data_IF_554545124802
#
_entry.id   IF_554545124802
#
_cell.length_a   1.000
_cell.length_b   1.000
_cell.length_c   1.000
_cell.angle_alpha   90.00
_cell.angle_beta   90.00
_cell.angle_gamma   90.00
#
_symmetry.space_group_name_H-M   'P 1'
#
loop_
_entity.id
_entity.type
_entity.pdbx_description
1 polymer ?
#
# COMPACT_ATOMS: atom_id res chain seq x y z
N UNK A 1 -34.58 28.69 -3.78
CA UNK A 1 -35.52 27.67 -4.57
C UNK A 1 -35.88 26.27 -4.36
N UNK A 2 -36.65 26.27 -4.45
CA UNK A 2 -36.99 24.34 -4.23
C UNK A 2 -37.64 23.92 -5.41
N UNK A 3 -37.15 22.90 -6.07
CA UNK A 3 -37.45 21.91 -7.21
C UNK A 3 -37.70 20.77 -6.74
N UNK A 4 -39.03 20.34 -7.09
CA UNK A 4 -39.35 18.59 -6.32
C UNK A 4 -39.31 17.98 -7.65
N UNK A 5 -38.92 16.42 -7.97
CA UNK A 5 -38.97 16.07 -8.75
C UNK A 5 -39.62 14.69 -8.13
N UNK A 6 -40.38 13.84 -8.48
CA UNK A 6 -40.07 12.43 -7.90
C UNK A 6 -38.92 11.36 -7.63
N UNK A 7 -37.82 11.74 -8.25
CA UNK A 7 -36.64 11.07 -7.59
C UNK A 7 -35.83 12.40 -7.07
N UNK A 8 -35.92 13.56 -6.92
CA UNK A 8 -35.00 14.26 -5.90
C UNK A 8 -35.66 15.51 -5.59
N UNK A 9 -35.05 15.94 -5.05
CA UNK A 9 -35.38 17.60 -4.49
C UNK A 9 -33.86 18.16 -4.60
N UNK A 10 -34.15 19.88 -4.60
CA UNK A 10 -33.35 20.36 -5.15
C UNK A 10 -33.48 21.95 -4.12
N UNK A 11 -32.94 22.36 -3.59
CA UNK A 11 -32.49 23.39 -2.32
C UNK A 11 -31.47 24.60 -3.14
N UNK A 12 -31.74 25.29 -3.66
CA UNK A 12 -30.60 26.35 -4.44
C UNK A 12 -31.42 27.66 -4.50
N UNK A 13 -30.01 28.55 -3.78
CA UNK A 13 -30.35 30.02 -3.50
C UNK A 13 -30.70 30.34 -4.84
N UNK A 14 -29.91 30.47 -5.81
CA UNK A 14 -29.87 31.12 -7.18
C UNK A 14 -29.77 30.06 -8.12
N UNK A 15 -31.28 29.88 -8.78
CA UNK A 15 -31.84 28.88 -9.85
C UNK A 15 -31.33 29.20 -11.29
N UNK A 16 -31.06 29.16 -12.44
CA UNK A 16 -31.62 29.85 -13.32
C UNK A 16 -31.42 28.20 -14.44
N UNK A 17 -33.02 27.95 -15.18
CA UNK A 17 -33.18 27.24 -16.09
C UNK A 17 -33.65 27.24 -17.26
N UNK A 18 -32.78 26.89 -18.27
CA UNK A 18 -33.04 27.33 -20.12
C UNK A 18 -34.22 26.21 -19.96
N UNK A 19 -35.00 26.70 -20.79
CA UNK A 19 -36.17 25.73 -20.87
C UNK A 19 -35.93 24.86 -22.71
N UNK A 20 -35.01 25.53 -23.46
CA UNK A 20 -34.80 25.55 -24.75
C UNK A 20 -34.04 24.59 -24.82
N UNK A 21 -32.52 24.22 -23.97
CA UNK A 21 -31.78 23.62 -23.98
C UNK A 21 -31.75 22.78 -22.71
N UNK A 22 -32.90 22.58 -21.82
CA UNK A 22 -33.15 21.72 -20.79
C UNK A 22 -31.94 21.70 -19.71
N UNK A 23 -30.95 22.89 -19.32
CA UNK A 23 -30.01 22.95 -18.37
C UNK A 23 -30.40 23.96 -17.40
N UNK A 24 -29.72 23.01 -16.07
CA UNK A 24 -30.16 24.16 -15.13
C UNK A 24 -28.60 24.37 -14.48
N UNK A 25 -28.79 25.71 -14.24
CA UNK A 25 -27.38 26.04 -13.70
C UNK A 25 -27.42 26.77 -11.93
N UNK A 26 -26.83 26.49 -11.54
CA UNK A 26 -26.92 26.15 -10.08
C UNK A 26 -25.48 27.73 -9.88
N UNK A 27 -26.18 28.62 -9.12
CA UNK A 27 -25.27 29.94 -9.01
C UNK A 27 -24.93 30.74 -7.27
N UNK A 28 -25.10 29.47 -6.49
CA UNK A 28 -25.30 29.69 -5.13
C UNK A 28 -24.90 28.40 -4.75
N UNK A 29 -25.18 28.35 -3.29
CA UNK A 29 -25.41 27.34 -2.44
C UNK A 29 -26.38 26.00 -3.06
N UNK A 30 -26.15 24.98 -3.13
CA UNK A 30 -27.38 23.73 -3.55
C UNK A 30 -27.02 22.22 -2.79
N UNK A 31 -28.00 21.91 -2.44
CA UNK A 31 -28.54 20.94 -2.12
C UNK A 31 -29.10 20.21 -2.76
N UNK A 32 -28.69 18.84 -3.34
CA UNK A 32 -29.39 17.74 -4.23
C UNK A 32 -29.81 16.90 -3.14
N UNK A 33 -30.61 16.05 -3.00
CA UNK A 33 -31.29 15.29 -2.02
C UNK A 33 -32.18 14.35 -2.60
N UNK A 34 -31.45 13.21 -3.05
CA UNK A 34 -32.43 11.67 -3.37
C UNK A 34 -32.29 10.55 -2.25
N UNK A 35 -33.12 9.92 -2.03
CA UNK A 35 -33.42 8.59 -1.00
C UNK A 35 -32.16 7.98 -1.12
N UNK A 36 -31.13 7.82 -1.69
CA UNK A 36 -30.18 7.28 -1.39
C UNK A 36 -28.59 8.36 -1.71
N UNK A 37 -28.33 10.01 -1.99
CA UNK A 37 -27.55 10.29 -2.06
C UNK A 37 -27.89 11.83 -1.82
N UNK A 38 -26.96 12.31 -1.20
CA UNK A 38 -26.89 13.99 -0.87
C UNK A 38 -25.39 14.42 -1.80
N UNK A 39 -26.22 15.52 -2.38
CA UNK A 39 -24.84 16.24 -3.40
C UNK A 39 -24.49 17.82 -2.62
N UNK A 40 -23.92 18.30 -2.98
CA UNK A 40 -23.54 19.67 -2.49
C UNK A 40 -22.64 20.06 -3.21
N UNK A 41 -23.35 21.85 -3.73
CA UNK A 41 -22.03 22.59 -4.34
C UNK A 41 -22.12 24.09 -4.73
N UNK A 42 -21.53 24.74 -4.57
CA UNK A 42 -21.75 26.19 -4.74
C UNK A 42 -21.78 27.07 -5.82
N UNK A 43 -21.07 26.16 -7.04
CA UNK A 43 -21.77 26.16 -8.26
C UNK A 43 -21.91 25.07 -9.24
N UNK A 44 -22.42 25.33 -10.53
CA UNK A 44 -22.92 24.32 -11.29
C UNK A 44 -23.95 24.30 -12.17
N UNK A 45 -23.99 23.19 -12.74
CA UNK A 45 -24.98 23.49 -13.80
C UNK A 45 -25.47 21.37 -14.43
N UNK A 46 -26.98 21.03 -14.51
CA UNK A 46 -27.43 19.82 -14.93
C UNK A 46 -27.64 20.60 -16.26
N UNK A 47 -27.43 18.96 -17.04
CA UNK A 47 -28.16 18.94 -18.89
C UNK A 47 -28.81 17.72 -18.38
N UNK A 48 -30.75 17.89 -18.04
CA UNK A 48 -31.30 16.74 -18.45
C UNK A 48 -31.61 16.03 -19.17
N UNK A 49 -31.27 16.49 -20.48
CA UNK A 49 -31.49 16.04 -21.62
C UNK A 49 -30.34 14.99 -22.15
N UNK A 50 -29.13 15.24 -21.59
CA UNK A 50 -27.71 14.16 -22.07
C UNK A 50 -27.54 13.58 -20.64
N UNK A 51 -27.83 13.81 -19.48
CA UNK A 51 -27.63 13.58 -18.26
C UNK A 51 -26.30 13.34 -17.43
N UNK A 52 -25.85 14.91 -17.94
CA UNK A 52 -24.50 15.21 -17.35
C UNK A 52 -24.47 16.15 -16.58
N UNK A 53 -23.71 16.15 -15.48
CA UNK A 53 -23.88 17.46 -14.11
C UNK A 53 -22.46 17.47 -13.91
N UNK A 54 -21.97 18.80 -13.52
CA UNK A 54 -20.97 19.55 -13.31
C UNK A 54 -21.34 20.04 -11.58
N UNK A 55 -20.42 19.72 -10.96
CA UNK A 55 -20.96 20.50 -9.28
C UNK A 55 -19.86 20.97 -9.36
N UNK A 56 -19.44 22.47 -8.62
CA UNK A 56 -17.88 23.22 -8.69
C UNK A 56 -18.11 23.64 -7.27
N UNK A 57 -16.84 24.46 -7.02
CA UNK A 57 -16.64 24.90 -5.57
C UNK A 57 -17.16 23.84 -4.06
N UNK A 58 -16.30 23.48 -3.52
CA UNK A 58 -16.92 22.77 -2.33
C UNK A 58 -17.86 21.44 -2.84
N UNK A 59 -17.68 20.59 -3.73
CA UNK A 59 -18.16 19.74 -4.56
C UNK A 59 -18.22 18.58 -3.30
N UNK A 60 -19.42 18.40 -2.83
CA UNK A 60 -19.69 16.99 -2.11
C UNK A 60 -20.43 15.94 -2.72
N UNK A 61 -20.48 14.61 -2.41
CA UNK A 61 -21.29 13.94 -2.81
C UNK A 61 -21.22 12.76 -1.43
N UNK A 62 -22.37 12.52 -0.79
CA UNK A 62 -22.35 11.25 0.07
C UNK A 62 -23.48 10.46 -1.10
N UNK A 63 -23.14 8.63 -0.80
CA UNK A 63 -23.52 7.63 -1.11
C UNK A 63 -23.39 6.91 -0.65
N UNK A 64 -24.06 5.48 -0.02
CA UNK A 64 -24.04 4.63 0.75
C UNK A 64 -23.51 4.05 1.39
N UNK A 65 -22.70 5.44 2.21
CA UNK A 65 -22.13 5.63 3.38
C UNK A 65 -20.24 5.61 2.92
N UNK A 66 -20.27 6.45 1.44
CA UNK A 66 -19.24 6.65 0.67
C UNK A 66 -19.48 8.36 0.76
N UNK A 67 -18.37 9.01 0.83
CA UNK A 67 -17.98 10.22 1.34
C UNK A 67 -16.98 10.77 0.24
N UNK A 68 -17.44 11.37 -0.79
CA UNK A 68 -16.52 11.87 -1.93
C UNK A 68 -16.52 13.36 -1.52
N UNK A 69 -15.28 14.06 -1.91
CA UNK A 69 -15.13 15.57 -2.30
C UNK A 69 -14.13 16.28 -2.76
N UNK A 70 -14.47 17.31 -3.34
CA UNK A 70 -13.54 17.84 -4.34
C UNK A 70 -13.87 19.69 -4.69
N UNK A 71 -12.70 19.96 -5.31
CA UNK A 71 -12.90 21.22 -5.91
C UNK A 71 -13.92 21.29 -6.58
N UNK A 72 -14.17 20.24 -7.19
CA UNK A 72 -15.23 19.91 -8.34
C UNK A 72 -15.54 18.24 -9.13
N UNK A 73 -16.48 18.32 -9.35
CA UNK A 73 -17.25 17.27 -9.75
C UNK A 73 -17.62 17.35 -11.07
N UNK A 74 -17.87 16.45 -11.80
CA UNK A 74 -17.83 15.39 -13.19
C UNK A 74 -18.81 14.61 -13.44
N UNK A 75 -20.28 14.11 -13.88
CA UNK A 75 -20.51 13.24 -13.68
C UNK A 75 -21.49 12.84 -15.07
N UNK A 76 -21.44 11.93 -15.97
CA UNK A 76 -22.23 11.48 -17.30
C UNK A 76 -22.62 10.23 -17.10
N UNK A 77 -23.99 10.25 -16.49
CA UNK A 77 -25.31 9.22 -16.37
C UNK A 77 -24.72 7.59 -17.05
N UNK A 78 -25.19 8.51 -18.55
CA UNK A 78 -25.52 7.52 -19.75
C UNK A 78 -23.76 6.45 -20.08
N UNK A 79 -22.78 7.02 -19.70
CA UNK A 79 -21.38 6.49 -19.54
C UNK A 79 -20.70 5.72 -18.08
N UNK A 80 -21.70 6.19 -17.01
CA UNK A 80 -21.56 5.53 -15.93
C UNK A 80 -19.73 6.46 -15.43
N UNK A 81 -19.79 7.58 -15.93
CA UNK A 81 -18.09 8.44 -16.02
C UNK A 81 -18.48 9.03 -14.79
N UNK A 82 -18.09 9.03 -13.36
CA UNK A 82 -17.40 10.24 -13.20
C UNK A 82 -15.77 10.95 -13.08
N UNK A 83 -15.86 11.81 -12.48
CA UNK A 83 -14.64 12.48 -12.35
C UNK A 83 -14.13 13.20 -11.11
N UNK A 84 -13.42 13.41 -10.45
CA UNK A 84 -13.47 14.76 -9.43
C UNK A 84 -12.26 15.40 -9.44
N UNK A 85 -11.71 16.58 -9.04
CA UNK A 85 -10.65 17.33 -9.87
C UNK A 85 -10.58 18.25 -8.38
N UNK A 86 -9.26 18.21 -8.03
CA UNK A 86 -8.55 19.03 -7.29
C UNK A 86 -8.91 18.96 -5.89
N UNK A 87 -8.10 18.16 -4.78
CA UNK A 87 -8.55 18.19 -3.17
C UNK A 87 -9.49 17.05 -3.24
N UNK A 88 -9.01 16.04 -3.77
CA UNK A 88 -10.04 15.25 -4.06
C UNK A 88 -9.89 14.43 -2.76
N UNK A 89 -11.06 13.80 -2.28
CA UNK A 89 -10.86 12.92 -0.79
C UNK A 89 -12.24 11.93 -0.87
N UNK A 90 -12.06 10.88 -0.64
CA UNK A 90 -12.97 9.56 -0.80
C UNK A 90 -12.62 8.97 0.71
N UNK A 91 -14.00 8.88 1.58
CA UNK A 91 -14.05 8.45 2.73
C UNK A 91 -14.83 7.15 2.27
N UNK A 92 -14.53 6.17 3.02
CA UNK A 92 -15.80 4.42 3.07
C UNK A 92 -15.70 4.01 4.09
N UNK A 93 -16.67 4.66 4.93
CA UNK A 93 -17.00 4.26 6.05
C UNK A 93 -16.81 2.94 6.40
N UNK A 94 -17.92 1.88 5.51
CA UNK A 94 -17.92 0.34 5.48
C UNK A 94 -16.62 -0.41 5.74
N UNK A 95 -15.26 0.10 5.24
CA UNK A 95 -14.04 -0.37 4.90
C UNK A 95 -12.87 0.61 6.07
N UNK A 96 -13.01 1.33 6.57
CA UNK A 96 -12.56 2.78 7.37
C UNK A 96 -11.40 2.98 6.33
N UNK A 97 -11.90 3.75 5.56
CA UNK A 97 -10.64 3.97 3.88
C UNK A 97 -10.78 4.86 3.55
N UNK A 98 -9.86 5.92 3.52
CA UNK A 98 -9.51 7.49 3.16
C UNK A 98 -8.88 7.07 1.90
N UNK A 99 -9.12 7.90 0.99
CA UNK A 99 -8.12 7.88 -0.59
C UNK A 99 -8.21 9.23 -0.68
N UNK A 100 -7.44 10.13 -0.64
CA UNK A 100 -6.68 11.57 -1.29
C UNK A 100 -5.97 11.58 -2.30
N UNK A 101 -6.08 12.34 -3.22
CA UNK A 101 -5.43 12.89 -4.52
C UNK A 101 -5.54 14.22 -4.98
N UNK A 102 -5.59 14.41 -6.24
CA UNK A 102 -5.95 15.60 -6.96
C UNK A 102 -6.87 15.40 -8.30
N UNK A 103 -6.86 14.24 -8.84
CA UNK A 103 -7.78 13.52 -9.64
C UNK A 103 -8.52 12.91 -9.66
N UNK A 104 -8.96 11.97 -9.60
CA UNK A 104 -10.04 10.78 -9.69
C UNK A 104 -11.02 10.35 -10.81
N UNK A 105 -10.48 8.98 -11.48
CA UNK A 105 -11.47 8.83 -12.70
C UNK A 105 -12.19 7.73 -12.25
N UNK A 106 -13.57 7.35 -12.37
CA UNK A 106 -14.44 6.25 -12.31
C UNK A 106 -15.74 6.02 -12.84
N UNK A 107 -15.36 4.44 -13.73
CA UNK A 107 -16.57 3.90 -14.70
C UNK A 107 -17.19 2.85 -13.95
N UNK A 108 -18.53 3.07 -14.23
CA UNK A 108 -19.27 1.98 -13.50
C UNK A 108 -19.46 0.71 -14.09
N UNK A 109 -19.04 0.92 -15.58
CA UNK A 109 -18.88 -0.67 -16.15
C UNK A 109 -17.98 -0.86 -17.39
N UNK A 110 -17.00 -1.42 -17.28
CA UNK A 110 -16.62 -2.44 -15.90
C UNK A 110 -16.34 -1.34 -15.20
N UNK A 111 -16.56 -1.83 -13.82
CA UNK A 111 -16.34 -0.95 -12.18
C UNK A 111 -14.63 -0.62 -12.54
N UNK A 112 -14.53 0.50 -12.63
CA UNK A 112 -12.83 0.90 -12.65
C UNK A 112 -12.56 2.51 -12.03
N UNK A 113 -11.83 2.35 -10.89
CA UNK A 113 -11.74 3.87 -10.14
C UNK A 113 -9.94 4.05 -10.48
N UNK A 114 -9.50 5.29 -10.82
CA UNK A 114 -7.99 5.44 -10.92
C UNK A 114 -8.02 6.85 -9.78
N UNK A 115 -7.10 7.37 -8.59
CA UNK A 115 -7.01 8.62 -8.29
C UNK A 115 -4.95 8.43 -8.38
N UNK A 116 -5.41 10.20 -9.06
CA UNK A 116 -3.79 10.21 -9.09
C UNK A 116 -3.35 11.40 -8.58
N UNK A 117 -1.83 12.20 -8.80
CA UNK A 117 -1.27 13.32 -8.41
C UNK A 117 -1.10 13.46 -6.86
N UNK A 118 -0.11 12.87 -6.53
CA UNK A 118 0.35 12.15 -5.04
C UNK A 118 -0.87 11.36 -4.16
N UNK A 119 -1.26 10.53 -5.11
CA UNK A 119 -2.34 9.57 -4.26
C UNK A 119 -1.69 9.05 -3.45
N UNK A 120 -2.58 9.26 -2.14
CA UNK A 120 -2.39 8.54 -0.94
C UNK A 120 -3.71 7.29 -0.35
N UNK A 121 -3.79 5.88 -0.02
CA UNK A 121 -4.62 5.40 0.90
C UNK A 121 -4.34 5.00 2.32
N UNK A 122 -5.41 5.96 2.91
CA UNK A 122 -5.15 5.17 4.52
C UNK A 122 -5.96 4.68 5.19
N UNK A 123 -5.24 3.25 5.34
CA UNK A 123 -6.75 2.40 6.17
C UNK A 123 -6.34 2.94 8.00
N UNK A 124 -7.74 3.01 8.35
CA UNK A 124 -7.75 3.05 9.75
C UNK A 124 -8.25 1.85 10.30
N UNK A 125 -7.09 2.25 11.63
CA UNK A 125 -7.43 0.73 12.51
C UNK A 125 -7.36 1.19 13.67
N UNK A 126 -7.99 0.49 14.66
CA UNK A 126 -7.62 1.08 16.60
C UNK A 126 -6.14 0.81 16.84
N UNK A 127 -5.79 1.99 16.82
CA UNK A 127 -4.57 2.47 17.10
C UNK A 127 -3.38 2.64 16.64
N UNK A 128 -3.35 2.42 14.93
CA UNK A 128 -2.70 2.95 13.92
C UNK A 128 -3.29 2.99 13.01
N UNK A 129 -2.56 3.76 11.61
CA UNK A 129 -2.92 3.72 10.37
C UNK A 129 -1.97 3.14 9.69
N UNK A 130 -2.64 2.82 8.51
CA UNK A 130 -1.32 1.91 7.49
C UNK A 130 -1.86 3.52 6.49
N UNK A 131 -0.68 3.92 5.89
CA UNK A 131 -0.72 4.56 4.73
C UNK A 131 0.14 4.42 3.97
N UNK A 132 -0.69 3.99 2.51
CA UNK A 132 0.07 3.67 1.07
C UNK A 132 0.08 5.12 0.32
N UNK A 133 1.38 5.30 0.09
CA UNK A 133 1.47 6.53 -1.22
C UNK A 133 1.64 5.96 -2.47
N UNK A 134 1.50 6.35 -3.55
CA UNK A 134 1.75 6.38 -4.83
C UNK A 134 1.84 7.76 -5.60
N UNK A 135 2.17 7.42 -7.01
CA UNK A 135 1.61 8.29 -8.29
C UNK A 135 0.13 8.46 -8.20
N UNK A 136 -0.14 7.12 -8.98
CA UNK A 136 -1.42 6.85 -8.34
C UNK A 136 -1.75 5.61 -8.27
N UNK A 137 -2.93 5.42 -7.94
CA UNK A 137 -3.57 4.35 -7.50
C UNK A 137 -5.32 3.94 -7.98
N UNK A 138 -4.72 2.57 -8.69
CA UNK A 138 -6.28 1.95 -9.23
C UNK A 138 -7.04 0.66 -8.64
N UNK A 139 -8.23 0.70 -8.72
CA UNK A 139 -8.76 -0.19 -8.78
C UNK A 139 -9.60 -0.99 -9.58
N UNK A 140 -9.29 -1.99 -10.20
CA UNK A 140 -10.21 -2.65 -11.24
C UNK A 140 -11.26 -4.14 -10.80
N UNK A 141 -12.71 -4.07 -11.15
CA UNK A 141 -13.27 -5.42 -10.82
C UNK A 141 -13.15 -6.20 -12.09
N UNK A 142 -12.64 -7.16 -12.07
CA UNK A 142 -12.55 -8.54 -13.02
C UNK A 142 -13.48 -9.65 -12.67
N UNK A 143 -13.62 -10.81 -13.82
CA UNK A 143 -14.22 -11.55 -13.31
C UNK A 143 -14.23 -12.99 -14.44
N UNK A 144 -13.93 -14.19 -13.75
CA UNK A 144 -13.55 -15.11 -14.55
C UNK A 144 -14.46 -16.16 -13.79
N UNK A 145 -13.90 -17.53 -14.28
CA UNK A 145 -14.72 -18.76 -13.82
C UNK A 145 -14.93 -18.97 -12.54
N UNK A 146 -14.95 -18.43 -11.80
CA UNK A 146 -14.85 -18.39 -10.30
C UNK A 146 -15.47 -17.12 -9.45
N UNK A 147 -15.77 -16.28 -10.08
CA UNK A 147 -16.39 -15.23 -9.36
C UNK A 147 -15.92 -13.80 -9.84
N UNK A 148 -16.54 -12.46 -9.14
CA UNK A 148 -15.97 -11.40 -9.44
C UNK A 148 -15.07 -11.07 -8.50
N UNK A 149 -13.64 -10.44 -8.82
CA UNK A 149 -13.28 -9.60 -7.41
C UNK A 149 -12.08 -8.77 -7.92
N UNK A 150 -11.64 -8.17 -7.03
CA UNK A 150 -11.11 -6.53 -7.41
C UNK A 150 -9.53 -6.64 -7.27
N UNK A 151 -8.52 -5.91 -8.45
CA UNK A 151 -7.27 -5.66 -8.47
C UNK A 151 -7.00 -4.66 -8.38
N UNK A 152 -6.25 -4.42 -6.79
CA UNK A 152 -5.71 -3.04 -6.37
C UNK A 152 -4.47 -2.65 -6.86
N UNK A 153 -3.89 -1.64 -7.37
CA UNK A 153 -2.52 -1.79 -7.59
C UNK A 153 -2.28 0.27 -7.15
N UNK A 154 -0.79 0.45 -6.96
CA UNK A 154 -0.25 1.47 -6.98
C UNK A 154 1.08 1.51 -7.87
N UNK A 155 0.93 2.74 -8.47
CA UNK A 155 1.73 3.10 -9.60
C UNK A 155 2.05 4.25 -9.78
N UNK A 156 3.60 4.69 -9.50
CA UNK A 156 4.49 4.57 -9.33
C UNK A 156 4.85 4.83 -7.82
N UNK A 157 6.74 4.63 -7.53
CA UNK A 157 6.67 5.27 -6.02
C UNK A 157 6.04 4.96 -5.03
N UNK A 158 5.80 3.77 -4.97
CA UNK A 158 5.22 3.33 -3.81
C UNK A 158 5.81 3.38 -2.31
N UNK A 159 5.53 4.35 -1.39
CA UNK A 159 5.95 3.97 -0.22
C UNK A 159 4.24 3.73 1.11
N UNK A 160 5.33 2.78 1.67
CA UNK A 160 3.95 2.56 2.91
C UNK A 160 5.03 2.58 4.31
N UNK A 161 3.98 3.02 5.10
CA UNK A 161 4.08 3.55 6.67
C UNK A 161 3.48 3.33 7.34
N UNK A 162 3.46 2.39 8.54
CA UNK A 162 2.68 2.29 9.37
C UNK A 162 3.61 2.28 11.16
N UNK A 163 3.46 2.21 12.33
CA UNK A 163 4.38 2.18 13.49
C UNK A 163 5.07 1.28 12.79
N UNK A 164 4.94 0.07 12.75
CA UNK A 164 5.36 -1.77 12.48
C UNK A 164 6.09 -2.11 11.23
N UNK A 165 5.32 -1.55 10.44
CA UNK A 165 5.81 -1.88 8.92
C UNK A 165 6.31 -0.54 7.91
N UNK A 166 7.15 -0.39 7.76
CA UNK A 166 7.53 0.17 6.42
C UNK A 166 7.83 0.05 5.22
N UNK A 167 8.05 0.44 4.31
CA UNK A 167 7.61 -0.05 2.40
C UNK A 167 8.21 0.78 1.28
N UNK A 168 9.11 0.28 0.91
CA UNK A 168 9.13 1.56 -0.62
C UNK A 168 9.67 0.49 -1.74
N UNK A 169 9.10 0.40 -2.86
CA UNK A 169 9.33 -0.28 -4.26
C UNK A 169 8.93 0.55 -5.31
N UNK A 170 8.74 0.04 -6.52
CA UNK A 170 8.31 0.99 -7.70
C UNK A 170 7.00 0.59 -7.80
N UNK A 171 6.25 -0.51 -7.70
CA UNK A 171 4.80 -0.84 -7.88
C UNK A 171 4.31 -2.00 -6.66
N UNK A 172 3.13 -1.55 -6.50
CA UNK A 172 2.24 -2.53 -5.55
C UNK A 172 0.88 -2.94 -6.16
N UNK A 173 0.73 -4.28 -5.69
CA UNK A 173 -0.48 -5.35 -6.31
C UNK A 173 -1.34 -5.62 -4.83
N UNK A 174 -2.45 -5.58 -5.00
CA UNK A 174 -3.25 -6.24 -4.36
C UNK A 174 -4.45 -7.06 -4.67
N UNK A 175 -4.04 -8.72 -5.16
CA UNK A 175 -5.11 -9.71 -5.80
C UNK A 175 -6.49 -9.80 -4.64
N UNK A 176 -7.34 -9.32 -4.42
CA UNK A 176 -8.36 -9.93 -3.48
C UNK A 176 -8.75 -11.36 -3.42
N UNK A 177 -8.63 -11.43 -4.56
CA UNK A 177 -9.19 -13.05 -4.29
C UNK A 177 -7.71 -14.03 -3.61
N UNK A 178 -6.91 -14.00 -3.81
CA UNK A 178 -6.04 -14.96 -3.36
C UNK A 178 -4.96 -14.00 -2.12
N UNK A 179 -5.61 -12.99 -1.91
CA UNK A 179 -5.42 -12.15 -0.66
C UNK A 179 -3.73 -11.71 -0.66
N UNK A 180 -2.96 -11.42 -1.47
CA UNK A 180 -1.92 -11.59 -2.04
C UNK A 180 -1.49 -10.09 -2.27
N UNK A 181 -0.08 -9.24 -1.52
CA UNK A 181 -0.09 -8.04 -1.55
C UNK A 181 1.29 -8.49 -2.34
N UNK A 182 1.38 -7.64 -3.81
CA UNK A 182 2.72 -8.08 -4.88
C UNK A 182 3.72 -6.74 -5.01
N UNK A 183 5.53 -7.05 -4.28
CA UNK A 183 6.05 -5.38 -4.33
C UNK A 183 7.26 -6.13 -5.09
N UNK A 184 6.93 -5.21 -6.17
CA UNK A 184 7.80 -5.17 -7.57
C UNK A 184 8.48 -3.97 -7.83
N UNK A 185 10.10 -4.11 -8.71
CA UNK A 185 10.76 -2.91 -8.45
C UNK A 185 11.17 -2.49 -7.48
N UNK A 186 12.55 -3.04 -7.07
CA UNK A 186 13.46 -3.10 -5.68
C UNK A 186 12.93 -3.12 -4.66
N UNK A 187 12.25 -3.80 -4.19
CA UNK A 187 10.93 -3.79 -3.24
C UNK A 187 12.14 -3.93 -1.52
N UNK A 188 11.32 -2.70 -0.78
CA UNK A 188 12.14 -3.42 0.31
C UNK A 188 11.16 -3.08 1.39
N UNK A 189 11.26 -4.07 2.30
CA UNK A 189 10.24 -3.82 3.81
C UNK A 189 11.01 -4.10 4.51
N UNK A 190 10.50 -2.91 5.66
CA UNK A 190 11.00 -2.66 7.24
C UNK A 190 10.59 -2.80 8.20
N UNK A 191 10.84 -3.67 9.19
CA UNK A 191 10.02 -3.86 10.40
C UNK A 191 10.91 -4.05 11.18
N UNK A 192 10.94 -3.34 12.65
CA UNK A 192 11.66 -3.16 13.69
C UNK A 192 12.83 -2.71 13.54
N UNK A 193 13.83 -3.23 13.40
CA UNK A 193 15.37 -3.35 12.91
C UNK A 193 15.79 -4.14 11.87
N UNK A 194 14.73 -4.71 11.30
CA UNK A 194 15.07 -5.90 9.85
C UNK A 194 14.30 -4.91 8.89
N UNK A 195 15.27 -5.56 7.80
CA UNK A 195 15.34 -5.03 6.56
C UNK A 195 15.14 -6.42 5.64
N UNK A 196 14.33 -6.47 4.64
CA UNK A 196 13.99 -7.19 3.47
C UNK A 196 13.79 -6.62 2.60
N UNK A 197 15.03 -7.43 1.60
CA UNK A 197 14.84 -7.10 -0.75
C UNK A 197 15.10 -8.49 -0.96
N UNK A 198 14.44 -8.08 -2.26
CA UNK A 198 14.11 -8.72 -3.56
C UNK A 198 14.18 -8.71 -4.47
N UNK A 199 14.06 -9.87 -5.70
CA UNK A 199 13.57 -9.11 -6.82
C UNK A 199 12.04 -8.72 -6.91
N UNK A 200 11.40 -9.65 -6.04
CA UNK A 200 9.92 -9.50 -6.03
C UNK A 200 9.83 -10.19 -4.56
N UNK A 201 8.80 -9.30 -3.64
CA UNK A 201 8.28 -9.80 -2.45
C UNK A 201 6.54 -9.82 -2.44
N UNK A 202 6.28 -11.03 -2.14
CA UNK A 202 4.72 -11.31 -2.38
C UNK A 202 4.57 -11.85 -0.91
N UNK A 203 2.99 -11.28 -0.19
CA UNK A 203 2.82 -11.22 0.83
C UNK A 203 1.79 -11.51 0.73
N UNK A 204 1.68 -12.64 1.59
CA UNK A 204 0.24 -13.78 2.09
C UNK A 204 -0.34 -13.75 2.88
N UNK A 205 -1.92 -13.24 2.90
CA UNK A 205 -2.30 -12.92 4.31
C UNK A 205 -3.73 -14.05 3.97
N UNK A 206 -3.96 -14.60 5.51
CA UNK A 206 -4.94 -15.37 5.88
C UNK A 206 -5.96 -14.85 7.29
N UNK A 207 -7.31 -14.86 6.76
CA UNK A 207 -8.08 -13.72 7.95
C UNK A 207 -7.71 -12.47 8.32
N UNK A 208 -6.96 -11.91 7.55
CA UNK A 208 -6.78 -10.28 7.60
C UNK A 208 -5.18 -9.96 8.23
N UNK A 209 -4.50 -11.39 8.46
CA UNK A 209 -3.09 -11.54 9.54
C UNK A 209 -1.91 -12.14 8.34
N UNK A 210 -0.99 -11.86 8.15
CA UNK A 210 -0.20 -12.14 7.92
C UNK A 210 0.30 -13.55 7.92
N UNK A 211 -0.11 -14.22 7.04
CA UNK A 211 0.62 -15.78 6.93
C UNK A 211 1.77 -16.22 6.47
N UNK A 212 2.42 -15.94 5.46
CA UNK A 212 3.88 -16.08 4.88
C UNK A 212 4.01 -14.73 3.83
N UNK A 213 5.45 -14.72 3.69
CA UNK A 213 6.23 -14.28 2.87
C UNK A 213 6.85 -14.97 1.87
N UNK A 214 7.04 -14.82 0.54
CA UNK A 214 7.89 -15.03 -0.44
C UNK A 214 8.86 -13.77 -0.61
N UNK A 215 10.04 -14.21 -0.78
CA UNK A 215 11.23 -13.29 -1.24
C UNK A 215 11.62 -14.07 -2.78
N UNK A 216 11.64 -13.35 -3.50
CA UNK A 216 11.89 -14.45 -4.68
C UNK A 216 12.70 -13.83 -5.85
N UNK A 217 14.69 -14.58 -5.43
CA UNK A 217 15.54 -13.73 -6.56
C UNK A 217 16.23 -13.17 -5.97
N UNK A 218 17.64 -13.27 -5.36
CA UNK A 218 19.01 -12.43 -4.74
C UNK A 218 17.86 -11.90 -3.36
N UNK A 219 16.74 -12.78 -2.34
CA UNK A 219 16.69 -12.45 -1.12
C UNK A 219 17.57 -11.95 -0.30
N UNK A 220 17.58 -11.00 0.61
CA UNK A 220 18.48 -10.64 1.47
C UNK A 220 17.58 -9.99 2.71
N UNK A 221 17.72 -10.62 4.02
CA UNK A 221 17.19 -10.27 5.18
C UNK A 221 18.82 -9.56 5.93
N UNK A 222 18.75 -8.18 6.50
CA UNK A 222 19.40 -7.41 7.52
C UNK A 222 18.95 -7.11 8.66
N UNK A 223 19.23 -7.05 9.71
CA UNK A 223 18.95 -6.48 11.11
C UNK A 223 20.29 -6.03 11.00
N UNK A 224 20.97 -4.87 11.63
CA UNK A 224 21.57 -4.03 12.82
C UNK A 224 21.94 -4.40 13.85
N UNK A 225 22.71 -4.24 14.38
CA UNK A 225 23.59 -4.73 15.62
C UNK A 225 24.15 -3.71 16.60
N UNK A 226 24.63 -3.47 15.52
CA UNK A 226 25.66 -1.35 15.71
C UNK A 226 26.10 -0.90 14.17
N UNK A 227 26.87 0.29 14.41
CA UNK A 227 27.26 1.00 13.75
C UNK A 227 27.69 0.46 12.36
N UNK A 228 27.69 -0.31 12.71
CA UNK A 228 29.26 -1.39 11.86
C UNK A 228 28.64 -2.85 11.87
N UNK A 229 28.22 -3.45 12.29
CA UNK A 229 27.40 -5.06 12.66
C UNK A 229 26.05 -5.13 11.92
N UNK A 230 26.15 -5.71 11.12
CA UNK A 230 24.62 -6.22 10.66
C UNK A 230 24.52 -8.03 10.67
N UNK A 231 23.52 -8.29 11.17
CA UNK A 231 23.09 -9.78 11.18
C UNK A 231 22.31 -10.16 9.56
N UNK A 232 22.94 -10.90 8.51
CA UNK A 232 22.67 -11.10 6.96
C UNK A 232 22.48 -12.68 7.15
N UNK A 233 21.11 -12.54 6.20
CA UNK A 233 20.60 -14.00 6.00
C UNK A 233 20.69 -13.72 4.16
N UNK A 234 21.00 -14.48 3.52
CA UNK A 234 21.22 -14.26 2.31
C UNK A 234 20.83 -15.85 1.17
N UNK A 235 19.63 -15.29 0.04
CA UNK A 235 19.73 -16.69 -0.57
C UNK A 235 18.92 -16.43 -1.63
N UNK A 236 19.05 -17.55 -2.49
CA UNK A 236 18.24 -17.49 -4.05
C UNK A 236 16.63 -17.27 -3.41
N UNK A 237 15.99 -17.51 -3.08
CA UNK A 237 14.41 -18.09 -2.13
C UNK A 237 14.18 -18.15 -0.71
N UNK A 238 13.28 -16.96 -0.27
CA UNK A 238 13.24 -17.62 0.97
C UNK A 238 11.70 -16.94 0.99
N UNK A 239 11.29 -17.69 1.88
CA UNK A 239 10.01 -18.18 2.65
C UNK A 239 9.89 -17.86 4.02
N UNK A 240 9.47 -16.89 4.61
CA UNK A 240 9.21 -16.23 6.36
C UNK A 240 7.75 -16.84 6.13
N UNK A 241 7.58 -17.06 7.66
CA UNK A 241 6.31 -17.96 8.21
C UNK A 241 5.82 -17.14 9.44
N UNK A 242 4.68 -16.39 9.28
CA UNK A 242 3.83 -15.94 10.34
C UNK A 242 3.31 -16.23 11.30
N UNK A 243 3.61 -16.48 12.79
CA UNK A 243 2.45 -16.95 13.75
C UNK A 243 2.29 -15.52 14.66
N UNK A 244 1.22 -15.61 14.88
CA UNK A 244 0.75 -14.08 16.18
C UNK A 244 1.30 -12.93 15.33
N UNK A 245 0.83 -12.66 13.86
CA UNK A 245 1.37 -11.91 13.36
C UNK A 245 3.12 -11.31 13.52
N UNK A 246 3.77 -12.68 14.18
CA UNK A 246 5.17 -12.31 14.45
C UNK A 246 5.82 -13.09 12.92
N UNK A 247 7.18 -12.99 12.70
CA UNK A 247 8.20 -13.69 11.88
C UNK A 247 8.54 -14.86 12.57
N UNK A 248 8.25 -16.05 12.39
CA UNK A 248 8.73 -17.13 13.65
C UNK A 248 9.27 -18.01 12.58
N UNK A 249 9.51 -18.54 11.95
CA UNK A 249 10.51 -19.06 10.74
C UNK A 249 10.57 -18.31 9.62
N UNK A 250 12.07 -19.19 8.78
CA UNK A 250 12.58 -18.27 7.61
C UNK A 250 13.11 -19.63 6.69
N UNK A 251 12.59 -19.50 6.07
CA UNK A 251 13.30 -21.26 4.67
C UNK A 251 13.84 -20.36 4.14
N UNK A 252 15.29 -20.54 4.08
CA UNK A 252 16.24 -20.50 2.47
C UNK A 252 16.34 -21.06 1.89
N UNK A 253 16.40 -21.25 0.55
CA UNK A 253 16.07 -21.92 -0.68
C UNK A 253 17.38 -21.91 -1.83
N UNK A 254 18.42 -22.21 -1.62
CA UNK A 254 19.28 -21.83 -2.78
C UNK A 254 20.45 -21.30 -2.21
N UNK A 255 21.97 -21.77 -2.54
CA UNK A 255 23.03 -20.78 -1.78
C UNK A 255 22.24 -19.96 -0.42
N UNK A 256 21.75 -20.63 0.25
CA UNK A 256 21.65 -20.13 1.56
C UNK A 256 22.80 -18.94 1.92
N UNK A 257 23.34 -18.74 2.78
CA UNK A 257 24.75 -17.58 3.19
C UNK A 257 23.70 -17.12 4.37
N UNK A 258 24.57 -16.95 5.72
CA UNK A 258 24.90 -16.14 7.26
C UNK A 258 25.23 -15.47 7.42
N UNK A 259 25.57 -14.50 8.17
CA UNK A 259 26.47 -13.99 8.47
C UNK A 259 25.99 -13.25 10.29
N UNK A 260 26.43 -13.52 11.33
CA UNK A 260 25.87 -13.19 12.48
C UNK A 260 27.09 -12.94 13.68
N UNK A 261 26.69 -12.41 14.61
CA UNK A 261 27.94 -11.97 15.05
C UNK A 261 27.29 -12.92 16.84
N UNK A 262 28.75 -13.67 16.97
CA UNK A 262 28.03 -14.63 17.92
C UNK A 262 28.75 -14.07 19.48
N UNK A 263 28.30 -14.97 20.44
CA UNK A 263 28.32 -13.83 21.87
C UNK A 263 28.09 -14.60 23.40
N UNK A 264 29.04 -14.77 23.91
CA UNK A 264 28.89 -14.66 25.07
C UNK A 264 28.41 -14.40 26.28
N UNK A 265 27.43 -14.39 26.51
CA UNK A 265 26.53 -13.31 27.53
C UNK A 265 26.19 -12.26 26.73
N UNK A 266 27.24 -10.89 27.21
CA UNK A 266 27.41 -9.80 26.54
C UNK A 266 28.61 -10.10 25.78
N UNK A 267 29.64 -10.52 26.10
CA UNK A 267 31.17 -10.42 25.03
C UNK A 267 30.83 -11.17 23.48
N UNK A 268 31.32 -10.20 22.65
CA UNK A 268 31.67 -10.94 21.36
C UNK A 268 32.46 -11.85 21.54
N UNK A 269 32.18 -12.89 21.05
CA UNK A 269 33.04 -14.21 20.84
C UNK A 269 33.45 -14.05 19.42
N UNK A 270 33.29 -14.14 18.46
CA UNK A 270 33.14 -13.94 17.19
C UNK A 270 32.18 -13.31 15.85
N UNK A 271 32.65 -13.74 14.52
CA UNK A 271 31.65 -13.36 13.78
C UNK A 271 31.43 -15.04 12.57
N UNK A 272 30.37 -15.63 12.80
CA UNK A 272 30.06 -16.63 12.19
C UNK A 272 29.32 -16.67 10.72
N UNK A 273 30.53 -17.27 10.11
CA UNK A 273 29.51 -17.09 8.34
C UNK A 273 29.56 -18.53 8.26
N UNK A 274 28.22 -18.88 7.55
CA UNK A 274 27.79 -20.40 6.90
C UNK A 274 27.23 -19.94 5.64
N UNK A 275 27.41 -21.01 5.39
CA UNK A 275 26.65 -21.37 3.82
C UNK A 275 26.17 -22.94 3.77
N UNK A 276 24.73 -22.79 3.15
CA UNK A 276 24.08 -24.16 3.08
C UNK A 276 23.48 -23.71 1.73
N UNK A 277 23.27 -25.23 1.10
CA UNK A 277 21.79 -25.06 0.19
C UNK A 277 20.85 -24.80 0.22
N UNK A 278 20.27 -25.36 2.17
CA UNK A 278 19.15 -24.92 2.23
C UNK A 278 19.29 -24.67 3.80
N UNK A 279 18.59 -23.57 4.56
CA UNK A 279 18.57 -22.93 5.69
C UNK A 279 17.40 -22.89 6.28
N UNK A 280 17.13 -23.45 7.05
CA UNK A 280 16.00 -23.13 8.40
C UNK A 280 16.62 -22.83 9.61
N UNK A 281 15.48 -21.30 9.45
CA UNK A 281 15.89 -20.33 10.41
C UNK A 281 14.89 -19.93 11.93
N UNK A 282 14.68 -20.17 12.58
CA UNK A 282 13.44 -20.23 13.85
C UNK A 282 13.97 -18.77 14.62
N UNK A 283 12.87 -17.83 14.60
CA UNK A 283 12.88 -16.34 15.27
C UNK A 283 11.95 -17.19 16.69
N UNK A 284 12.61 -15.71 17.79
CA UNK A 284 11.69 -15.96 18.85
C UNK A 284 11.51 -14.85 19.50
N UNK A 285 10.37 -14.37 20.26
CA UNK A 285 10.68 -12.75 20.70
C UNK A 285 11.10 -11.98 19.34
N UNK A 286 11.17 -11.83 18.43
CA UNK A 286 11.74 -10.68 17.49
C UNK A 286 12.97 -11.13 17.18
N UNK A 287 13.74 -12.15 18.12
CA UNK A 287 15.34 -12.49 17.71
C UNK A 287 15.57 -13.87 16.79
N UNK A 288 16.55 -14.04 16.27
CA UNK A 288 17.02 -15.10 16.09
C UNK A 288 17.91 -16.12 16.95
N UNK A 289 16.75 -16.71 17.27
CA UNK A 289 16.89 -18.41 17.98
C UNK A 289 17.97 -19.39 18.06
N UNK A 290 17.56 -20.43 16.55
CA UNK A 290 17.84 -21.49 16.03
C UNK A 290 17.88 -21.31 14.46
N UNK A 291 19.46 -21.45 13.90
CA UNK A 291 19.92 -21.89 12.29
C UNK A 291 20.02 -23.19 12.36
N UNK A 292 19.31 -23.94 11.45
CA UNK A 292 20.20 -25.54 10.96
C UNK A 292 20.05 -25.40 9.59
N UNK A 293 21.01 -25.72 9.82
CA UNK A 293 21.94 -26.18 7.56
C UNK A 293 21.46 -27.13 7.76
N UNK A 294 21.02 -27.22 6.54
CA UNK A 294 19.93 -28.92 6.48
C UNK A 294 20.84 -29.47 5.20
N UNK A 295 21.52 -28.94 4.29
CA UNK A 295 22.33 -29.78 3.05
C UNK A 295 23.94 -28.94 2.67
N UNK A 296 24.53 -29.64 2.97
CA UNK A 296 26.11 -29.57 2.33
C UNK A 296 26.38 -28.04 3.41
N UNK A 297 26.57 -28.13 4.68
CA UNK A 297 26.65 -27.27 5.94
C UNK A 297 28.33 -26.95 5.48
N UNK A 298 28.47 -25.28 5.63
CA UNK A 298 29.91 -24.99 5.95
C UNK A 298 30.05 -23.91 6.65
N UNK A 299 30.74 -23.64 8.07
CA UNK A 299 30.78 -23.28 8.66
C UNK A 299 31.69 -22.85 9.15
N UNK A 300 32.13 -21.03 9.50
CA UNK A 300 33.57 -20.42 10.31
C UNK A 300 33.48 -19.46 11.16
N UNK A 301 33.69 -19.87 12.57
CA UNK A 301 33.70 -18.61 13.34
C UNK A 301 35.33 -17.57 13.24
N UNK A 302 35.17 -16.87 12.97
CA UNK A 302 36.33 -15.91 12.28
C UNK A 302 36.02 -15.23 14.22
N UNK A 303 37.39 -15.54 15.14
CA UNK A 303 37.77 -14.42 16.10
C UNK A 303 37.67 -12.97 16.07
N UNK A 304 37.14 -12.17 16.78
CA UNK A 304 37.03 -10.79 17.19
C UNK A 304 38.20 -9.76 16.11
N UNK A 305 38.10 -8.88 14.88
CA UNK A 305 39.51 -8.43 14.52
C UNK A 305 39.64 -9.82 13.22
N UNK A 306 39.76 -10.46 13.25
CA UNK A 306 40.18 -11.33 12.42
C UNK A 306 39.88 -11.25 10.70
N UNK A 307 38.58 -10.64 10.84
CA UNK A 307 37.84 -10.12 9.08
C UNK A 307 38.44 -8.81 8.94
N UNK A 308 38.22 -8.19 7.73
CA UNK A 308 38.49 -6.88 7.22
C UNK A 308 36.97 -6.26 7.35
N UNK A 309 36.41 -5.56 7.47
CA UNK A 309 35.42 -4.47 7.58
C UNK A 309 34.68 -5.18 6.04
N UNK A 310 34.82 -5.10 4.88
CA UNK A 310 34.30 -5.73 3.60
C UNK A 310 34.14 -6.99 4.07
N UNK A 311 34.97 -8.18 4.58
CA UNK A 311 34.29 -9.59 4.95
C UNK A 311 33.52 -9.50 6.61
N UNK A 312 32.96 -8.63 6.39
CA UNK A 312 31.78 -8.39 7.13
C UNK A 312 30.12 -8.33 6.94
N UNK A 313 30.47 -8.19 5.13
CA UNK A 313 29.48 -7.72 4.58
C UNK A 313 29.03 -9.60 3.84
N UNK A 314 28.16 -9.86 3.27
CA UNK A 314 27.47 -10.72 2.42
C UNK A 314 27.83 -10.02 0.88
N UNK A 315 27.77 -11.00 -0.24
CA UNK A 315 27.88 -10.06 -1.66
C UNK A 315 26.75 -9.56 -1.43
N UNK A 316 26.27 -8.68 -2.55
CA UNK A 316 24.86 -7.31 -2.51
C UNK A 316 24.23 -7.34 -1.13
N UNK A 317 24.96 -7.32 0.24
CA UNK A 317 24.95 -6.14 0.93
C UNK A 317 24.14 -4.82 0.69
N UNK A 318 22.90 -4.21 0.85
CA UNK A 318 22.74 -2.87 0.77
C UNK A 318 21.57 -2.57 2.56
N UNK A 319 22.17 -1.46 2.48
CA UNK A 319 21.00 -0.74 3.94
C UNK A 319 20.54 0.11 3.28
N UNK A 320 19.62 -0.19 3.30
CA UNK A 320 18.29 1.50 2.67
C UNK A 320 17.71 1.94 3.86
N UNK A 321 18.21 2.04 5.05
CA UNK A 321 17.44 2.87 6.08
C UNK A 321 17.02 4.54 5.76
N UNK A 322 17.89 5.42 4.86
CA UNK A 322 17.91 6.32 4.22
C UNK A 322 17.02 6.93 3.62
N UNK A 323 16.27 5.49 2.90
CA UNK A 323 14.91 5.75 2.27
C UNK A 323 13.97 5.34 2.76
N UNK A 324 13.92 4.28 4.48
CA UNK A 324 12.85 4.20 5.11
C UNK A 324 11.77 5.41 5.76
N UNK A 325 10.50 5.19 5.48
CA UNK A 325 9.72 5.94 6.27
C UNK A 325 9.87 6.47 7.38
N UNK A 326 9.85 7.11 8.51
CA UNK A 326 10.23 7.09 9.78
C UNK A 326 9.08 7.94 10.26
N UNK A 327 7.66 8.14 9.91
CA UNK A 327 6.84 9.06 9.67
C UNK A 327 5.66 8.90 8.58
N UNK A 328 4.70 9.37 8.86
CA UNK A 328 3.63 9.50 7.73
C UNK A 328 3.87 10.36 6.32
N UNK A 329 4.54 11.39 6.59
CA UNK A 329 5.06 12.57 5.79
C UNK A 329 6.13 12.04 4.91
N UNK A 330 6.95 11.31 5.33
CA UNK A 330 8.39 10.68 4.55
C UNK A 330 7.52 10.14 3.45
N UNK A 331 6.13 9.55 3.57
CA UNK A 331 5.67 8.62 2.08
C UNK A 331 5.86 9.26 0.88
N UNK A 332 5.69 10.84 0.96
CA UNK A 332 5.66 12.05 -0.20
C UNK A 332 6.90 12.28 -0.80
N UNK A 333 8.05 11.79 0.07
CA UNK A 333 9.56 12.09 -0.18
C UNK A 333 10.26 11.21 -1.02
N UNK A 334 10.62 11.02 -2.17
CA UNK A 334 11.05 10.44 -3.20
C UNK A 334 12.07 10.53 -3.27
N UNK A 335 13.61 9.55 -2.67
CA UNK A 335 14.64 10.04 -3.09
C UNK A 335 15.40 8.98 -4.09
N UNK A 336 15.70 9.27 -4.78
CA UNK A 336 16.22 8.56 -6.25
C UNK A 336 17.71 7.84 -6.32
#
# INVERSE_FOLDING_TARGET
>A
VVIVNPDYNIYADTLRYHTETEVAHFLGPTEIISPDNYIYCENGWYDTKNNISQFNENAYLESKGQYLSGDSLYYQRDLGLGKAFEKVELYDSASDVILRGKYALYFEEPEYAMLTDSAVLVQISDGDSLFVHADTLTSITTIDSTGEYKIFSAYYKVKIFSKDIQGKCDSLSYLERDSVFQLIGEPVIWSQSYQLTATQIDLHMAYDEPDFIDLTSSSLIISRDDSIRYTQIKGRNMKGYFKDSQLSRIDVNGNGQTLYFARDETQLIGVNKAESSNIIIYMKDGELDRINMVKSPSAVLYPPGHLSKEELYLSGFIWLDEHRPWKMEDIFKWKK
#
